data_IF_800472158321
#
_entry.id   IF_800472158321
#
_cell.length_a   1.000
_cell.length_b   1.000
_cell.length_c   1.000
_cell.angle_alpha   90.00
_cell.angle_beta   90.00
_cell.angle_gamma   90.00
#
_symmetry.space_group_name_H-M   'P 1'
#
loop_
_entity.id
_entity.type
_entity.pdbx_description
1 polymer ?
#
# COMPACT_ATOMS: atom_id res chain seq x y z
N UNK A 1 -17.49 -4.79 13.03
CA UNK A 1 -18.16 -5.33 14.58
C UNK A 1 -17.04 -6.11 14.89
N UNK A 2 -16.26 -5.65 16.17
CA UNK A 2 -15.04 -6.42 17.02
C UNK A 2 -15.73 -7.40 17.57
N UNK A 3 -15.51 -8.72 17.35
CA UNK A 3 -15.53 -10.16 17.36
C UNK A 3 -14.64 -10.26 19.00
N UNK A 4 -14.86 -9.63 20.00
CA UNK A 4 -14.36 -9.79 21.57
C UNK A 4 -15.71 -9.80 22.79
N UNK A 5 -16.54 -11.00 22.39
CA UNK A 5 -17.43 -10.93 23.46
C UNK A 5 -17.56 -12.34 23.70
N UNK A 6 -17.25 -13.08 23.62
CA UNK A 6 -17.05 -14.62 23.79
C UNK A 6 -15.67 -15.30 24.79
N UNK A 7 -16.11 -15.35 26.27
CA UNK A 7 -14.53 -15.44 27.36
C UNK A 7 -14.12 -16.90 26.85
N UNK A 8 -14.70 -17.71 26.24
CA UNK A 8 -13.77 -19.05 26.19
C UNK A 8 -13.37 -19.58 24.47
N UNK A 9 -12.95 -18.32 23.59
CA UNK A 9 -12.37 -18.65 22.59
C UNK A 9 -11.08 -17.89 22.15
N UNK A 10 -9.88 -18.39 22.40
CA UNK A 10 -8.85 -17.81 21.80
C UNK A 10 -9.11 -16.95 20.71
N UNK A 11 -8.77 -15.47 20.83
CA UNK A 11 -8.92 -14.53 19.56
C UNK A 11 -8.32 -14.59 18.76
N UNK A 12 -9.06 -15.10 17.62
CA UNK A 12 -8.15 -14.79 16.55
C UNK A 12 -7.63 -13.93 16.64
N UNK A 13 -6.10 -13.11 16.21
CA UNK A 13 -5.98 -11.73 16.49
C UNK A 13 -6.12 -11.43 15.33
N UNK A 14 -6.17 -9.82 15.36
CA UNK A 14 -6.74 -9.22 14.17
C UNK A 14 -5.63 -8.87 13.64
N UNK A 15 -5.43 -9.29 12.42
CA UNK A 15 -3.78 -9.04 11.75
C UNK A 15 -2.83 -10.23 11.75
N UNK A 16 -3.23 -11.61 11.82
CA UNK A 16 -1.85 -12.57 11.45
C UNK A 16 -0.60 -11.73 11.28
N UNK A 17 -0.59 -11.98 9.63
CA UNK A 17 0.30 -10.94 8.89
C UNK A 17 1.04 -10.13 9.49
N UNK A 18 0.80 -9.31 10.41
CA UNK A 18 1.55 -8.00 10.67
C UNK A 18 2.08 -8.95 11.94
N UNK A 19 1.41 -9.88 12.67
CA UNK A 19 2.08 -10.85 13.53
C UNK A 19 3.25 -11.18 13.36
N UNK A 20 3.32 -12.00 12.10
CA UNK A 20 4.18 -12.34 11.15
C UNK A 20 5.61 -11.21 11.07
N UNK A 21 5.06 -10.24 10.71
CA UNK A 21 6.43 -8.89 10.03
C UNK A 21 7.09 -8.60 11.70
N UNK A 22 5.58 -8.45 12.29
CA UNK A 22 6.51 -8.01 14.02
C UNK A 22 7.30 -8.99 14.65
N UNK A 23 7.38 -10.61 14.54
CA UNK A 23 8.18 -11.51 14.88
C UNK A 23 9.54 -10.99 14.34
N UNK A 24 9.58 -11.17 12.87
CA UNK A 24 10.85 -10.77 11.99
C UNK A 24 11.47 -9.71 12.71
N UNK A 25 10.81 -8.61 12.49
CA UNK A 25 11.39 -7.35 13.17
C UNK A 25 11.96 -7.80 14.56
N UNK A 26 11.54 -8.10 15.22
CA UNK A 26 11.93 -8.62 16.89
C UNK A 26 13.05 -9.22 16.84
N UNK A 27 13.23 -10.38 15.99
CA UNK A 27 14.66 -11.08 15.45
C UNK A 27 15.82 -10.37 15.08
N UNK A 28 15.60 -9.73 14.12
CA UNK A 28 16.68 -8.92 13.50
C UNK A 28 16.89 -7.64 14.94
N UNK A 29 15.86 -7.07 15.65
CA UNK A 29 16.45 -5.88 16.69
C UNK A 29 17.27 -7.06 17.80
N UNK A 30 17.17 -8.15 18.07
CA UNK A 30 17.58 -9.13 19.08
C UNK A 30 19.09 -9.88 18.48
N UNK A 31 19.29 -9.71 16.98
CA UNK A 31 20.09 -10.38 16.38
C UNK A 31 21.06 -9.84 15.22
N UNK A 32 20.60 -8.30 14.58
CA UNK A 32 21.29 -7.98 13.73
C UNK A 32 22.55 -7.65 13.92
N UNK A 33 23.10 -7.30 15.58
CA UNK A 33 24.61 -7.06 15.77
C UNK A 33 25.44 -8.16 15.47
N UNK A 34 24.84 -9.14 15.48
CA UNK A 34 25.93 -10.71 15.49
C UNK A 34 26.20 -10.61 13.77
N UNK A 35 25.49 -9.66 13.01
CA UNK A 35 25.73 -9.64 11.50
C UNK A 35 26.46 -8.24 10.83
N UNK A 36 26.71 -7.50 12.12
CA UNK A 36 27.43 -6.14 12.08
C UNK A 36 26.30 -5.23 11.96
N UNK A 37 25.07 -4.94 12.10
CA UNK A 37 24.19 -3.93 11.81
C UNK A 37 24.11 -3.12 13.67
N UNK A 38 23.31 -2.43 13.44
CA UNK A 38 22.64 -1.69 14.55
C UNK A 38 21.25 -1.50 14.86
N UNK A 39 21.22 -2.53 15.68
CA UNK A 39 19.66 -2.45 16.23
C UNK A 39 19.28 -1.23 16.70
N UNK A 40 19.68 0.02 17.31
CA UNK A 40 19.30 1.28 17.36
C UNK A 40 18.91 2.07 16.22
N UNK A 41 19.63 1.73 14.64
CA UNK A 41 18.99 2.06 13.48
C UNK A 41 18.81 1.53 12.87
N UNK A 42 17.48 0.50 13.20
CA UNK A 42 16.31 -0.25 11.99
C UNK A 42 15.74 0.85 10.99
N UNK A 43 15.95 0.57 9.88
CA UNK A 43 14.74 1.48 9.07
C UNK A 43 13.93 0.21 8.53
N UNK A 44 12.84 0.38 8.54
CA UNK A 44 11.59 -0.18 7.63
C UNK A 44 10.59 0.63 6.72
N UNK A 45 11.37 -0.37 5.72
CA UNK A 45 11.02 0.00 4.29
C UNK A 45 9.82 -0.84 3.54
N UNK A 46 9.32 -0.38 2.71
CA UNK A 46 7.96 -0.71 1.95
C UNK A 46 7.40 -0.08 0.88
N UNK A 47 6.94 -1.02 -0.45
CA UNK A 47 6.20 -0.35 -1.07
C UNK A 47 5.06 -0.75 -1.93
N UNK A 48 3.79 -0.25 -1.71
CA UNK A 48 1.95 -0.96 -1.95
C UNK A 48 2.20 -1.40 -0.99
N UNK A 49 0.76 -2.61 -0.61
CA UNK A 49 0.86 -3.28 0.34
C UNK A 49 1.96 -3.25 1.53
N UNK A 50 2.98 -3.42 1.22
CA UNK A 50 4.51 -3.39 2.02
C UNK A 50 4.35 -1.86 2.81
N UNK A 51 4.49 -0.88 2.01
CA UNK A 51 4.46 0.03 2.47
C UNK A 51 3.34 0.44 3.53
N UNK A 52 2.04 -0.18 3.06
CA UNK A 52 0.93 0.34 4.28
C UNK A 52 0.94 -0.95 5.33
N UNK A 53 1.78 -1.71 4.95
CA UNK A 53 2.24 -2.42 6.26
C UNK A 53 3.21 -1.81 7.66
N UNK A 54 4.02 -1.27 6.60
CA UNK A 54 4.80 -0.63 7.60
C UNK A 54 4.47 0.56 8.13
N UNK A 55 3.78 1.22 7.83
CA UNK A 55 2.65 2.33 7.96
C UNK A 55 2.07 1.91 9.35
N UNK A 56 1.10 0.33 9.10
CA UNK A 56 0.37 0.01 10.14
C UNK A 56 0.73 -0.13 11.39
N UNK A 57 2.29 -0.40 11.59
CA UNK A 57 2.98 -0.59 12.61
C UNK A 57 3.24 0.61 13.36
N UNK A 58 3.13 1.70 12.74
CA UNK A 58 2.96 2.87 13.72
C UNK A 58 1.49 3.22 13.71
N UNK A 59 0.26 2.77 13.50
CA UNK A 59 -0.93 2.89 14.35
C UNK A 59 -1.20 2.31 15.45
N UNK A 60 -2.41 2.96 16.24
CA UNK A 60 -2.72 3.25 17.42
C UNK A 60 -3.90 2.36 17.69
N UNK A 61 -4.17 0.73 18.37
CA UNK A 61 -5.61 0.18 18.90
C UNK A 61 -6.76 1.11 19.07
N UNK A 62 -7.65 0.10 19.09
CA UNK A 62 -9.08 0.89 19.41
C UNK A 62 -9.10 1.46 20.85
N UNK A 63 -7.73 1.37 21.92
CA UNK A 63 -7.91 1.88 23.09
C UNK A 63 -7.04 3.09 22.78
N UNK A 64 -6.25 3.38 22.02
CA UNK A 64 -5.46 4.43 22.11
C UNK A 64 -4.34 3.98 22.34
N UNK A 65 -3.81 2.84 22.68
CA UNK A 65 -2.79 2.34 23.22
C UNK A 65 -1.79 1.99 21.30
N UNK A 66 -0.95 1.99 21.64
CA UNK A 66 -0.03 1.30 20.52
C UNK A 66 -0.79 -0.36 19.97
N UNK A 67 -0.79 -0.04 18.21
CA UNK A 67 -2.04 -0.93 18.48
C UNK A 67 -0.72 -2.42 17.83
N UNK A 68 0.32 -2.20 18.09
CA UNK A 68 1.28 -3.19 17.87
C UNK A 68 2.54 -3.49 19.05
N UNK A 69 2.77 -2.73 19.07
CA UNK A 69 4.25 -2.38 20.11
C UNK A 69 4.26 -1.65 21.09
N UNK A 70 4.71 -1.72 22.37
CA UNK A 70 4.45 -1.14 23.92
C UNK A 70 5.48 0.17 23.70
N UNK A 71 6.78 0.46 22.63
CA UNK A 71 7.76 0.89 22.64
C UNK A 71 8.51 0.96 21.33
N UNK A 72 9.16 2.22 20.94
CA UNK A 72 9.44 2.59 19.37
C UNK A 72 10.57 1.01 18.94
N UNK A 73 10.28 0.39 17.65
CA UNK A 73 11.17 -0.73 17.43
C UNK A 73 11.98 -0.50 16.31
N UNK A 74 11.71 0.48 15.51
CA UNK A 74 12.74 0.84 14.29
C UNK A 74 13.19 1.89 14.51
N UNK A 75 14.31 2.89 13.90
CA UNK A 75 14.20 4.25 13.79
C UNK A 75 13.74 5.20 12.72
N UNK A 76 14.17 4.53 11.44
CA UNK A 76 13.36 5.21 10.18
C UNK A 76 12.37 4.44 9.54
N UNK A 77 11.65 5.20 8.58
CA UNK A 77 10.31 4.71 7.70
C UNK A 77 10.50 5.17 6.41
N UNK A 78 10.58 4.32 5.21
CA UNK A 78 10.30 4.81 3.73
C UNK A 78 8.96 3.54 3.63
N UNK A 79 8.02 4.78 2.99
CA UNK A 79 6.88 4.37 2.65
C UNK A 79 6.83 4.94 0.93
N UNK A 80 7.02 3.65 0.14
CA UNK A 80 6.64 3.76 -1.06
C UNK A 80 5.25 3.48 -2.13
N UNK A 81 4.73 4.93 -2.61
CA UNK A 81 3.90 4.45 -3.51
C UNK A 81 2.03 3.92 -2.75
N UNK A 82 2.46 4.02 -0.82
CA UNK A 82 1.04 3.58 -0.57
C UNK A 82 1.48 4.84 0.91
N UNK A 83 0.13 4.33 1.40
CA UNK A 83 0.00 5.09 2.76
C UNK A 83 -0.81 4.23 3.81
N UNK A 84 -0.70 3.75 5.36
CA UNK A 84 -1.76 3.37 6.00
C UNK A 84 -3.02 4.22 6.02
N UNK A 85 -3.20 5.55 5.92
CA UNK A 85 -4.37 6.34 5.47
C UNK A 85 -5.23 6.00 4.34
N UNK A 86 -4.61 5.42 3.30
CA UNK A 86 -5.41 4.95 2.50
C UNK A 86 -6.79 3.53 3.29
N UNK A 87 -8.22 3.79 3.35
CA UNK A 87 -8.99 3.07 3.34
C UNK A 87 -9.51 2.11 2.78
N UNK A 88 -9.59 1.14 3.12
CA UNK A 88 -10.36 -0.06 2.35
C UNK A 88 -11.56 -0.03 2.29
N UNK A 89 -13.03 -0.30 1.76
CA UNK A 89 -13.60 0.15 1.30
C UNK A 89 -14.97 -1.30 1.86
N UNK A 90 -14.13 -2.66 0.94
CA UNK A 90 -14.99 -3.41 0.01
C UNK A 90 -14.61 -4.82 1.31
N UNK A 91 -14.24 -5.09 2.73
CA UNK A 91 -14.02 -5.59 3.54
C UNK A 91 -15.14 -7.00 3.42
N UNK A 92 -14.89 -7.81 2.65
CA UNK A 92 -15.95 -9.09 2.67
C UNK A 92 -15.47 -10.01 3.19
N UNK A 93 -14.58 -10.31 3.97
CA UNK A 93 -13.45 -10.89 5.15
C UNK A 93 -14.77 -11.70 6.08
N UNK A 94 -15.74 -11.20 6.55
CA UNK A 94 -16.85 -11.82 7.00
C UNK A 94 -17.80 -13.01 6.23
N UNK A 95 -18.03 -12.54 5.07
CA UNK A 95 -18.46 -13.58 4.17
C UNK A 95 -17.83 -15.10 3.72
N UNK A 96 -16.40 -15.19 4.41
CA UNK A 96 -15.55 -16.04 3.83
C UNK A 96 -15.40 -17.68 3.90
N UNK A 97 -16.28 -17.60 5.41
CA UNK A 97 -16.56 -18.74 6.38
C UNK A 97 -17.75 -19.61 5.35
N UNK A 98 -18.81 -18.77 5.09
CA UNK A 98 -19.64 -19.09 4.25
C UNK A 98 -19.24 -19.31 2.80
N UNK A 99 -18.40 -18.69 2.09
CA UNK A 99 -17.76 -18.95 0.75
C UNK A 99 -16.79 -20.27 1.38
N UNK A 100 -16.56 -20.55 1.63
CA UNK A 100 -15.67 -22.16 2.24
C UNK A 100 -16.46 -23.20 2.95
N UNK A 101 -17.83 -22.78 2.86
CA UNK A 101 -18.67 -23.90 3.34
C UNK A 101 -18.40 -24.43 4.75
N UNK A 102 -17.58 -23.17 5.39
CA UNK A 102 -17.93 -23.53 7.22
C UNK A 102 -18.78 -23.19 7.54
N UNK A 103 -19.17 -23.19 8.77
CA UNK A 103 -20.07 -22.88 10.12
C UNK A 103 -19.82 -20.92 10.44
N UNK A 104 -20.34 -19.91 10.55
CA UNK A 104 -19.93 -18.78 10.55
C UNK A 104 -20.66 -18.76 11.94
N UNK A 105 -20.19 -17.17 12.54
CA UNK A 105 -20.50 -16.66 13.34
C UNK A 105 -19.71 -16.90 14.86
N UNK A 106 -18.40 -16.50 14.45
CA UNK A 106 -17.23 -16.52 14.95
C UNK A 106 -16.89 -17.56 16.11
N UNK A 107 -17.63 -18.83 15.80
CA UNK A 107 -17.86 -20.03 16.91
C UNK A 107 -16.38 -20.61 16.30
N UNK A 108 -15.71 -21.55 17.68
CA UNK A 108 -14.74 -22.49 17.38
C UNK A 108 -14.88 -23.51 16.34
N UNK A 109 -16.12 -24.08 16.55
CA UNK A 109 -16.50 -24.69 14.66
C UNK A 109 -15.92 -24.25 13.77
N UNK A 110 -16.13 -23.26 13.65
CA UNK A 110 -15.82 -22.24 12.26
C UNK A 110 -14.42 -22.25 12.21
N UNK A 111 -13.68 -21.79 12.89
CA UNK A 111 -12.39 -22.23 13.14
C UNK A 111 -11.73 -23.17 13.19
N UNK A 112 -12.07 -24.08 13.47
CA UNK A 112 -11.81 -25.49 13.25
C UNK A 112 -12.04 -25.97 11.70
N UNK A 113 -13.14 -25.75 11.38
CA UNK A 113 -13.57 -25.85 9.70
C UNK A 113 -12.62 -25.42 8.86
N UNK A 114 -12.59 -24.24 9.04
CA UNK A 114 -11.44 -23.28 8.13
C UNK A 114 -10.16 -23.47 8.17
N UNK A 115 -9.55 -24.04 9.35
CA UNK A 115 -8.18 -24.60 9.19
C UNK A 115 -8.04 -26.06 8.68
N UNK A 116 -9.19 -26.59 8.23
CA UNK A 116 -8.68 -27.75 7.15
C UNK A 116 -9.03 -27.45 6.02
N UNK A 117 -10.04 -26.50 5.33
CA UNK A 117 -9.71 -26.21 3.94
C UNK A 117 -8.34 -25.94 3.45
N UNK A 118 -8.14 -26.74 2.63
CA UNK A 118 -6.86 -26.42 1.73
C UNK A 118 -6.39 -25.01 1.59
N UNK A 119 -5.38 -24.28 1.89
CA UNK A 119 -5.10 -23.29 1.91
C UNK A 119 -5.25 -22.65 0.28
N UNK A 120 -5.09 -23.55 -0.71
CA UNK A 120 -4.78 -23.30 -1.89
C UNK A 120 -6.66 -22.60 -2.40
N UNK A 121 -7.37 -23.00 -1.81
CA UNK A 121 -8.71 -23.05 -1.79
C UNK A 121 -9.35 -21.72 -1.15
N UNK A 122 -8.69 -21.41 0.35
CA UNK A 122 -8.81 -20.00 0.77
C UNK A 122 -7.91 -19.25 -0.32
N UNK A 123 -6.81 -19.11 -0.48
CA UNK A 123 -6.23 -18.35 -1.81
C UNK A 123 -7.28 -18.04 -3.04
N UNK A 124 -7.19 -19.00 -3.48
CA UNK A 124 -8.79 -18.32 -4.80
C UNK A 124 -10.22 -17.90 -4.31
N UNK A 125 -10.46 -18.22 -2.93
CA UNK A 125 -12.03 -17.47 -3.09
C UNK A 125 -11.67 -16.30 -2.65
N UNK A 126 -10.33 -15.66 -2.00
CA UNK A 126 -9.95 -14.23 -1.29
C UNK A 126 -9.56 -13.64 -2.40
N UNK A 127 -8.49 -14.12 -3.20
CA UNK A 127 -8.51 -13.24 -4.57
C UNK A 127 -9.17 -13.33 -5.55
N UNK A 128 -10.42 -13.73 -5.71
CA UNK A 128 -11.27 -14.14 -7.02
C UNK A 128 -12.85 -13.64 -6.66
N UNK A 129 -13.33 -13.58 -4.85
CA UNK A 129 -14.63 -13.50 -4.95
C UNK A 129 -14.23 -12.09 -3.60
N UNK A 130 -13.15 -12.31 -2.66
CA UNK A 130 -13.54 -11.14 -1.69
C UNK A 130 -12.72 -10.07 -1.80
N UNK A 131 -11.43 -10.42 -3.05
CA UNK A 131 -10.69 -9.58 -3.66
C UNK A 131 -9.93 -8.86 -2.92
N UNK A 132 -10.59 -8.24 -1.32
CA UNK A 132 -9.53 -7.45 -0.57
C UNK A 132 -9.59 -8.79 0.79
N UNK A 133 -8.58 -8.75 1.46
CA UNK A 133 -8.42 -9.51 2.32
C UNK A 133 -7.05 -9.26 2.96
N UNK A 134 -7.36 -8.49 3.66
CA UNK A 134 -6.09 -7.58 4.68
C UNK A 134 -6.67 -6.85 6.12
N UNK A 135 -5.60 -5.53 6.40
CA UNK A 135 -5.73 -5.64 8.42
C UNK A 135 -6.95 -4.60 8.29
N UNK A 136 -7.58 -4.76 9.03
CA UNK A 136 -9.15 -4.13 9.22
C UNK A 136 -8.62 -2.99 9.69
N UNK A 137 -8.19 -1.43 9.57
CA UNK A 137 -8.12 -0.40 9.52
C UNK A 137 -9.50 0.32 9.60
N UNK A 138 -9.05 1.13 10.67
CA UNK A 138 -11.06 2.22 10.39
C UNK A 138 -10.71 2.94 8.92
N UNK A 139 -12.16 3.32 9.03
CA UNK A 139 -12.33 3.98 7.13
C UNK A 139 -11.43 4.80 7.07
N UNK A 140 -10.85 5.54 7.98
CA UNK A 140 -9.64 6.92 7.73
C UNK A 140 -8.85 7.52 8.32
N UNK A 141 -7.63 6.22 8.76
CA UNK A 141 -6.69 6.60 10.19
C UNK A 141 -5.99 8.18 9.58
N UNK A 142 -5.78 8.78 10.55
CA UNK A 142 -5.24 9.65 10.90
C UNK A 142 -4.09 9.78 11.39
N UNK A 143 -3.00 10.95 11.80
CA UNK A 143 -2.09 10.74 12.53
C UNK A 143 -1.99 10.98 14.16
N UNK A 144 -3.26 11.30 14.35
CA UNK A 144 -3.77 10.99 15.72
C UNK A 144 -3.44 9.72 16.26
N UNK A 145 -3.92 8.75 14.94
CA UNK A 145 -4.65 7.13 15.46
C UNK A 145 -2.82 6.86 15.51
N UNK A 146 -1.89 7.51 15.06
CA UNK A 146 -0.70 7.02 14.99
C UNK A 146 0.29 7.20 16.51
N UNK A 147 1.19 5.77 17.03
CA UNK A 147 1.78 5.97 18.26
C UNK A 147 3.07 6.09 18.14
N UNK A 148 4.06 7.03 18.78
CA UNK A 148 5.63 6.32 18.52
C UNK A 148 5.64 7.48 17.41
N UNK A 149 5.00 8.21 16.61
CA UNK A 149 5.42 8.53 15.49
C UNK A 149 7.01 9.58 15.78
N UNK A 150 6.08 10.62 16.72
CA UNK A 150 7.28 11.94 17.09
C UNK A 150 8.64 11.50 17.06
N UNK A 151 9.61 12.43 16.33
CA UNK A 151 10.99 12.54 16.60
C UNK A 151 11.35 11.36 15.71
N UNK A 152 10.75 10.92 14.49
CA UNK A 152 11.75 9.43 13.52
C UNK A 152 11.47 10.73 12.06
N UNK A 153 11.90 10.04 11.21
CA UNK A 153 12.57 10.30 10.22
C UNK A 153 11.74 9.76 9.19
N UNK A 154 10.87 10.23 7.84
CA UNK A 154 10.01 9.37 6.89
C UNK A 154 10.93 9.98 5.53
N UNK A 155 10.75 8.89 4.86
CA UNK A 155 11.01 9.12 3.15
C UNK A 155 9.87 8.44 2.88
N UNK A 156 8.79 9.73 1.76
CA UNK A 156 7.77 9.19 1.30
C UNK A 156 8.22 9.36 -0.37
N UNK A 157 7.61 8.16 -1.12
CA UNK A 157 7.82 8.05 -2.60
C UNK A 157 6.40 7.65 -3.31
N UNK A 158 6.22 8.45 -4.64
CA UNK A 158 5.15 7.86 -5.23
C UNK A 158 6.06 7.45 -6.51
N UNK A 159 6.06 7.25 -7.79
CA UNK A 159 5.60 7.04 -9.18
C UNK A 159 4.83 8.21 -9.73
N UNK A 160 5.17 9.21 -10.87
CA UNK A 160 4.74 9.87 -11.35
C UNK A 160 2.87 9.16 -12.14
N UNK A 161 3.02 7.72 -12.54
CA UNK A 161 2.00 7.21 -12.95
C UNK A 161 1.33 6.43 -11.90
N UNK A 162 0.60 6.34 -10.90
CA UNK A 162 0.22 5.08 -9.61
C UNK A 162 -0.89 4.71 -10.20
N UNK A 163 -1.94 5.33 -11.11
CA UNK A 163 -3.40 4.66 -11.74
C UNK A 163 -3.08 3.54 -12.21
N UNK A 164 -1.75 3.37 -13.48
CA UNK A 164 -1.67 2.44 -14.26
C UNK A 164 -2.22 0.94 -14.01
N UNK A 165 -2.15 0.43 -13.07
CA UNK A 165 -2.18 -0.73 -12.62
C UNK A 165 -3.36 -1.43 -12.25
N UNK A 166 -3.92 -0.23 -11.46
CA UNK A 166 -5.78 -0.26 -10.78
C UNK A 166 -6.57 0.05 -12.38
N UNK A 167 -6.26 1.01 -13.09
CA UNK A 167 -6.84 0.96 -14.33
C UNK A 167 -6.58 0.07 -15.37
N UNK A 168 -5.70 -0.79 -15.47
CA UNK A 168 -5.65 -2.05 -16.12
C UNK A 168 -6.23 -3.16 -15.73
N UNK A 169 -6.04 -3.23 -14.30
CA UNK A 169 -7.21 -4.30 -13.73
C UNK A 169 -8.80 -4.30 -14.10
N UNK A 170 -9.17 -2.63 -13.72
CA UNK A 170 -10.54 -2.66 -14.37
C UNK A 170 -10.89 -2.86 -15.49
N UNK A 171 -10.13 -2.57 -16.86
CA UNK A 171 -10.22 -2.34 -18.43
C UNK A 171 -10.17 -4.41 -18.07
N UNK A 172 -9.47 -5.09 -17.24
CA UNK A 172 -9.55 -6.51 -17.98
C UNK A 172 -10.22 -7.18 -16.92
N UNK A 173 -10.91 -6.86 -16.07
CA UNK A 173 -11.91 -6.96 -15.44
C UNK A 173 -13.50 -6.26 -15.49
N UNK A 174 -13.81 -5.40 -16.52
CA UNK A 174 -14.44 -5.49 -17.02
C UNK A 174 -14.94 -5.69 -18.34
N UNK A 175 -16.31 -5.56 -19.12
CA UNK A 175 -16.49 -5.99 -20.30
C UNK A 175 -15.55 -5.70 -21.41
N UNK A 176 -15.19 -6.49 -22.51
CA UNK A 176 -14.40 -5.22 -23.41
C UNK A 176 -14.84 -4.11 -24.26
N UNK A 177 -16.37 -3.91 -23.96
CA UNK A 177 -16.43 -2.58 -24.74
C UNK A 177 -16.95 -1.40 -23.40
N UNK A 178 -16.48 -1.81 -22.57
CA UNK A 178 -17.05 -0.74 -21.48
C UNK A 178 -16.51 0.38 -21.40
N UNK A 179 -17.40 1.52 -20.90
CA UNK A 179 -17.24 2.84 -20.78
C UNK A 179 -15.90 2.97 -19.62
N UNK A 180 -14.65 4.05 -19.54
CA UNK A 180 -14.32 4.06 -18.19
C UNK A 180 -15.66 5.01 -17.38
N UNK A 181 -16.02 6.40 -18.43
CA UNK A 181 -16.84 7.01 -17.99
C UNK A 181 -17.93 6.75 -16.87
N UNK A 182 -18.25 5.83 -17.48
CA UNK A 182 -19.35 5.10 -16.81
C UNK A 182 -19.24 4.35 -15.77
N UNK A 183 -17.66 3.28 -15.71
CA UNK A 183 -17.57 2.31 -14.86
C UNK A 183 -16.57 2.98 -13.87
N UNK A 184 -16.15 4.32 -14.12
CA UNK A 184 -15.47 4.24 -12.26
C UNK A 184 -16.30 5.22 -11.90
N UNK A 185 -16.93 6.29 -11.80
CA UNK A 185 -17.99 6.73 -11.18
C UNK A 185 -18.93 5.86 -10.45
N UNK A 186 -19.35 4.67 -10.90
CA UNK A 186 -19.53 3.22 -9.86
C UNK A 186 -18.81 2.57 -8.97
N UNK A 187 -17.38 2.51 -9.57
CA UNK A 187 -16.25 2.25 -8.74
C UNK A 187 -16.54 2.88 -7.37
N UNK A 188 -16.04 4.32 -7.93
CA UNK A 188 -15.42 5.09 -6.72
C UNK A 188 -16.72 5.54 -5.95
N UNK A 189 -18.31 5.44 -5.97
CA UNK A 189 -19.24 5.28 -4.88
C UNK A 189 -19.50 3.84 -5.00
N UNK A 190 -19.22 2.63 -4.79
CA UNK A 190 -18.85 1.73 -4.41
C UNK A 190 -18.00 1.77 -3.18
N UNK A 191 -16.62 1.92 -3.64
CA UNK A 191 -15.62 2.28 -3.11
C UNK A 191 -15.61 3.21 -1.34
N UNK A 192 -15.87 4.45 -2.30
CA UNK A 192 -16.03 5.51 -1.58
C UNK A 192 -16.95 6.10 -0.52
N UNK A 193 -18.28 5.72 -1.05
CA UNK A 193 -19.33 6.37 -1.26
C UNK A 193 -19.82 7.36 -1.29
N UNK A 194 -19.08 8.05 -2.53
CA UNK A 194 -19.45 8.90 -3.10
C UNK A 194 -20.43 8.83 -3.86
N UNK A 195 -21.25 10.03 -3.16
CA UNK A 195 -22.75 10.49 -4.58
C UNK A 195 -22.45 10.92 -5.84
N UNK A 196 -21.80 12.23 -5.56
CA UNK A 196 -21.26 12.90 -6.35
C UNK A 196 -20.07 12.49 -7.65
N UNK A 197 -19.71 10.87 -7.84
CA UNK A 197 -18.69 10.80 -8.20
C UNK A 197 -18.70 10.85 -10.01
N UNK A 198 -19.52 11.14 -10.49
CA UNK A 198 -19.23 11.45 -11.58
C UNK A 198 -18.84 12.59 -12.17
N UNK A 199 -19.20 13.68 -11.07
CA UNK A 199 -18.44 15.26 -10.92
C UNK A 199 -17.50 15.19 -11.14
N UNK A 200 -16.56 14.36 -10.05
CA UNK A 200 -15.15 14.37 -9.64
C UNK A 200 -14.60 13.62 -11.12
N UNK A 201 -14.72 12.72 -11.92
CA UNK A 201 -14.42 12.12 -13.27
C UNK A 201 -14.72 13.27 -14.76
N UNK A 202 -15.88 13.39 -14.64
CA UNK A 202 -15.83 15.01 -15.06
C UNK A 202 -15.31 15.87 -15.16
N UNK A 203 -14.50 16.32 -14.09
CA UNK A 203 -13.46 17.05 -13.53
C UNK A 203 -12.28 17.30 -14.40
N UNK A 204 -11.60 15.56 -13.85
CA UNK A 204 -10.60 15.58 -14.38
C UNK A 204 -10.65 15.01 -15.88
N UNK A 205 -11.50 14.81 -16.46
CA UNK A 205 -11.31 14.89 -18.10
C UNK A 205 -11.03 15.76 -18.36
N UNK A 206 -12.06 17.12 -18.34
CA UNK A 206 -11.92 17.98 -18.48
C UNK A 206 -10.66 18.68 -17.83
N UNK A 207 -9.89 18.22 -17.19
CA UNK A 207 -8.59 19.34 -16.82
C UNK A 207 -7.39 18.62 -17.61
N UNK A 208 -7.65 17.17 -17.27
CA UNK A 208 -6.42 16.60 -17.97
C UNK A 208 -6.46 15.98 -19.31
N UNK A 209 -7.66 15.60 -19.95
CA UNK A 209 -7.94 15.47 -21.13
C UNK A 209 -7.48 16.27 -22.11
N UNK A 210 -7.67 17.73 -21.98
CA UNK A 210 -7.11 18.54 -23.26
C UNK A 210 -5.59 19.08 -23.28
N UNK A 211 -4.45 18.53 -22.29
CA UNK A 211 -3.46 18.89 -21.69
C UNK A 211 -2.52 17.29 -22.71
N UNK A 212 -2.80 16.58 -23.17
CA UNK A 212 -2.10 15.31 -23.67
C UNK A 212 -2.29 15.14 -25.17
N UNK A 213 -1.61 15.07 -26.17
CA UNK A 213 -1.95 14.67 -27.22
C UNK A 213 -2.29 13.03 -27.01
N UNK A 214 -3.65 12.77 -26.98
CA UNK A 214 -3.85 11.70 -26.98
C UNK A 214 -3.55 10.20 -27.72
N UNK A 215 -2.26 9.63 -27.57
CA UNK A 215 -1.77 8.79 -28.61
C UNK A 215 -1.80 7.37 -27.85
N UNK A 216 -2.38 7.37 -26.62
CA UNK A 216 -2.22 5.90 -25.67
C UNK A 216 -3.87 6.33 -24.86
N UNK A 217 -4.46 4.95 -25.25
CA UNK A 217 -6.10 4.27 -24.68
C UNK A 217 -7.01 5.25 -24.36
N UNK A 218 -7.02 6.83 -24.44
CA UNK A 218 -8.10 7.78 -24.39
C UNK A 218 -8.15 8.23 -23.26
N UNK A 219 -7.87 7.42 -22.09
CA UNK A 219 -7.79 7.54 -20.79
C UNK A 219 -6.55 7.78 -19.66
N UNK A 220 -6.30 8.38 -20.41
CA UNK A 220 -4.70 9.05 -19.55
C UNK A 220 -5.17 10.41 -18.57
N UNK A 221 -6.66 10.74 -17.81
CA UNK A 221 -7.02 11.31 -17.10
C UNK A 221 -7.50 10.25 -15.99
N UNK A 222 -8.09 8.60 -16.27
CA UNK A 222 -8.47 8.11 -15.55
C UNK A 222 -7.02 7.54 -14.69
N UNK A 223 -5.84 7.40 -15.24
CA UNK A 223 -4.78 6.73 -14.43
C UNK A 223 -4.54 8.09 -13.21
N UNK A 224 -4.66 9.58 -13.65
CA UNK A 224 -4.35 10.57 -12.65
C UNK A 224 -5.40 10.44 -11.83
N UNK A 225 -6.86 10.40 -11.98
CA UNK A 225 -7.51 10.17 -11.06
C UNK A 225 -7.30 9.61 -9.89
N UNK A 226 -7.43 7.70 -10.41
CA UNK A 226 -7.22 6.57 -9.66
C UNK A 226 -5.73 6.72 -9.13
N UNK A 227 -4.91 7.35 -9.50
CA UNK A 227 -3.58 7.77 -9.00
C UNK A 227 -3.78 8.19 -7.39
N UNK A 228 -4.38 9.47 -8.24
CA UNK A 228 -4.11 10.62 -6.74
C UNK A 228 -4.89 10.23 -5.76
N UNK A 229 -6.77 9.42 -5.72
CA UNK A 229 -7.48 9.22 -5.09
C UNK A 229 -6.99 7.92 -3.86
N UNK A 230 -6.20 7.00 -4.92
CA UNK A 230 -5.84 5.68 -4.18
C UNK A 230 -4.45 5.80 -3.73
N UNK A 231 -3.69 6.73 -4.15
CA UNK A 231 -2.19 6.53 -3.67
C UNK A 231 -1.58 7.82 -3.25
N UNK A 232 -1.75 8.44 -4.50
CA UNK A 232 -0.72 9.67 -4.15
C UNK A 232 -1.54 10.70 -2.88
N UNK A 233 -2.69 11.03 -3.13
CA UNK A 233 -3.22 12.00 -1.90
C UNK A 233 -3.17 11.45 -0.72
N UNK A 234 -3.23 10.09 -0.35
CA UNK A 234 -3.36 9.41 0.83
C UNK A 234 -1.84 9.82 1.82
N UNK A 235 -1.15 9.65 0.65
CA UNK A 235 0.26 9.43 0.84
C UNK A 235 1.16 10.90 1.29
N UNK A 236 0.74 11.84 0.24
CA UNK A 236 0.58 13.21 0.35
C UNK A 236 0.31 14.03 1.53
N UNK A 237 -0.98 13.48 2.28
CA UNK A 237 -1.82 14.04 3.89
C UNK A 237 -1.08 13.31 4.64
N UNK A 238 -0.68 12.19 4.44
CA UNK A 238 0.12 11.58 5.88
C UNK A 238 1.09 12.53 5.85
N UNK A 239 2.43 12.52 5.15
CA UNK A 239 3.42 13.55 5.17
C UNK A 239 3.37 14.40 5.54
N UNK A 240 2.39 15.37 5.24
CA UNK A 240 1.62 16.91 5.38
C UNK A 240 1.44 16.41 7.12
N UNK A 241 0.75 15.53 7.15
CA UNK A 241 0.55 15.38 9.27
C UNK A 241 1.26 15.26 9.81
N UNK A 242 2.38 14.18 9.54
CA UNK A 242 3.49 13.42 10.06
C UNK A 242 4.35 15.21 10.33
N UNK A 243 4.67 15.85 9.33
CA UNK A 243 5.20 17.25 9.31
C UNK A 243 5.15 18.10 10.22
N UNK A 244 3.59 18.19 9.82
CA UNK A 244 2.75 19.71 10.70
C UNK A 244 2.53 18.94 11.83
N UNK A 245 1.41 17.99 12.12
CA UNK A 245 0.91 17.75 13.22
C UNK A 245 2.14 16.64 14.09
N UNK A 246 3.24 16.15 14.23
CA UNK A 246 4.14 15.48 14.26
C UNK A 246 5.26 15.60 14.75
N UNK A 247 5.42 17.25 14.13
CA UNK A 247 6.83 17.99 13.53
C UNK A 247 8.07 16.96 13.43
N UNK A 248 7.58 16.34 12.44
CA UNK A 248 8.91 14.90 12.00
C UNK A 248 9.54 16.12 10.68
N UNK A 249 10.82 14.91 10.55
CA UNK A 249 10.98 15.36 9.41
C UNK A 249 10.99 14.29 8.51
N UNK A 250 10.34 14.93 7.26
CA UNK A 250 9.45 14.04 6.31
C UNK A 250 10.21 14.81 4.84
N UNK A 251 10.99 13.33 4.44
CA UNK A 251 11.56 13.60 3.00
C UNK A 251 10.94 13.42 1.76
N UNK A 252 10.38 13.85 0.55
CA UNK A 252 9.36 13.47 -0.20
C UNK A 252 10.14 13.60 -2.22
N UNK A 253 10.06 12.23 -2.68
CA UNK A 253 10.45 11.89 -4.13
C UNK A 253 9.32 11.65 -5.14
N UNK A 254 9.58 11.91 -5.86
CA UNK A 254 8.55 11.55 -7.36
C UNK A 254 9.15 10.77 -8.06
N UNK A 255 9.50 9.56 -8.51
CA UNK A 255 10.05 8.62 -9.43
C UNK A 255 9.19 8.90 -10.46
N UNK A 256 9.65 9.83 -11.68
CA UNK A 256 9.02 9.38 -12.97
C UNK A 256 9.80 9.66 -14.13
N UNK A 257 10.73 8.12 -14.35
CA UNK A 257 11.86 7.74 -15.22
C UNK A 257 10.90 6.39 -16.00
N UNK A 258 10.93 6.26 -17.36
CA UNK A 258 9.85 5.30 -18.15
C UNK A 258 11.19 4.32 -18.19
N UNK A 259 11.49 3.16 -17.74
CA UNK A 259 12.66 2.22 -17.97
C UNK A 259 12.53 1.89 -19.46
N UNK A 260 13.52 1.78 -20.05
CA UNK A 260 13.15 0.34 -22.09
C UNK A 260 13.02 -0.55 -21.55
N UNK A 261 13.05 -1.16 -20.05
CA UNK A 261 12.73 -2.37 -19.90
C UNK A 261 11.34 -2.21 -18.83
N UNK A 262 10.53 -1.01 -18.80
CA UNK A 262 9.25 -1.11 -18.42
C UNK A 262 8.13 -2.10 -18.91
N UNK A 263 7.84 -2.64 -18.00
CA UNK A 263 6.31 -3.73 -18.12
C UNK A 263 5.49 -2.51 -18.71
N UNK A 264 4.74 -1.69 -18.72
CA UNK A 264 4.01 -0.59 -18.79
C UNK A 264 4.62 0.43 -19.73
N UNK A 265 4.82 0.21 -21.18
CA UNK A 265 4.81 1.25 -21.71
C UNK A 265 3.93 2.23 -22.16
N UNK A 266 2.91 2.89 -21.82
CA UNK A 266 2.20 3.82 -21.61
C UNK A 266 2.76 5.04 -21.21
N UNK A 267 2.56 5.90 -22.52
CA UNK A 267 3.13 7.20 -22.55
C UNK A 267 3.13 8.35 -21.56
N UNK A 268 2.35 7.87 -20.26
CA UNK A 268 1.80 8.40 -19.28
C UNK A 268 2.54 8.28 -18.01
N UNK A 269 3.81 8.05 -18.16
CA UNK A 269 4.90 8.21 -16.93
C UNK A 269 5.49 7.06 -16.60
N UNK A 270 5.69 7.01 -15.04
CA UNK A 270 6.51 5.89 -14.37
C UNK A 270 5.50 5.16 -13.97
N UNK A 271 5.34 4.26 -14.58
CA UNK A 271 4.09 3.37 -13.37
C UNK A 271 4.54 2.72 -12.30
N UNK A 272 3.05 2.30 -11.73
CA UNK A 272 3.66 2.16 -10.22
C UNK A 272 4.39 0.56 -10.02
N UNK A 273 5.20 0.58 -8.91
CA UNK A 273 6.56 -0.23 -8.94
C UNK A 273 7.76 0.18 -10.11
N UNK A 274 7.81 0.73 -10.75
CA UNK A 274 8.65 1.35 -11.41
C UNK A 274 9.78 1.50 -10.69
N UNK A 275 9.70 2.30 -9.68
CA UNK A 275 11.26 2.69 -9.12
C UNK A 275 11.56 1.52 -7.98
N UNK A 276 11.30 0.47 -7.64
CA UNK A 276 11.44 -0.94 -7.26
C UNK A 276 12.55 -1.68 -7.89
N UNK A 277 12.78 -1.47 -9.38
CA UNK A 277 13.71 -2.16 -10.45
C UNK A 277 15.17 -0.76 -10.00
N UNK A 278 15.14 0.21 -10.30
CA UNK A 278 16.31 0.99 -9.42
C UNK A 278 16.17 1.10 -8.23
N UNK A 279 15.34 0.82 -7.13
CA UNK A 279 15.97 0.92 -5.62
C UNK A 279 16.94 -0.18 -5.52
N UNK A 280 16.43 -1.14 -6.26
CA UNK A 280 16.92 -2.96 -5.95
C UNK A 280 18.21 -3.17 -6.87
N UNK A 281 18.91 -2.37 -7.44
CA UNK A 281 20.24 -2.25 -8.37
C UNK A 281 19.82 -3.04 -9.45
N UNK A 282 18.29 -2.94 -10.04
CA UNK A 282 18.21 -4.16 -11.30
C UNK A 282 19.15 -3.77 -12.52
N UNK A 283 18.87 -2.36 -12.72
CA UNK A 283 19.97 -1.94 -14.32
C UNK A 283 21.60 -2.37 -13.68
N UNK A 284 22.01 -3.00 -12.56
CA UNK A 284 23.29 -2.91 -12.42
C UNK A 284 23.48 -4.71 -12.44
N UNK A 285 22.76 -5.13 -12.11
CA UNK A 285 23.14 -6.86 -11.66
C UNK A 285 23.24 -7.66 -13.43
N UNK A 286 23.17 -6.68 -14.11
CA UNK A 286 23.07 -7.56 -15.45
C UNK A 286 22.33 -8.57 -16.16
N UNK A 287 20.82 -8.33 -15.10
CA UNK A 287 19.71 -9.09 -15.87
C UNK A 287 18.75 -8.90 -16.71
N UNK A 288 18.99 -7.25 -17.05
CA UNK A 288 18.53 -6.71 -18.20
C UNK A 288 19.67 -6.03 -18.90
N UNK A 289 19.50 -5.46 -20.60
CA UNK A 289 20.10 -4.57 -20.65
C UNK A 289 19.21 -2.88 -20.52
N UNK A 290 20.36 -2.30 -19.72
CA UNK A 290 19.89 -1.11 -19.55
C UNK A 290 21.19 -0.26 -19.79
N UNK A 291 20.76 0.70 -20.23
CA UNK A 291 21.78 2.14 -20.63
C UNK A 291 22.35 2.44 -19.72
N UNK A 292 23.89 3.11 -19.95
CA UNK A 292 24.04 4.03 -19.06
C UNK A 292 23.59 4.94 -18.01
N UNK A 293 22.53 5.65 -18.68
CA UNK A 293 21.65 6.31 -17.70
C UNK A 293 20.65 5.81 -16.59
N UNK A 294 20.12 4.75 -17.18
CA UNK A 294 19.60 3.87 -16.38
C UNK A 294 20.67 3.54 -15.15
N UNK A 295 21.55 3.14 -15.39
CA UNK A 295 22.71 2.47 -14.56
C UNK A 295 23.08 3.81 -13.73
N UNK A 296 23.50 4.84 -13.91
CA UNK A 296 23.08 6.19 -13.02
C UNK A 296 22.28 6.70 -12.74
N UNK A 297 20.93 6.13 -12.68
CA UNK A 297 19.83 6.33 -11.97
C UNK A 297 19.28 5.38 -10.57
N UNK A 298 19.83 4.34 -11.10
CA UNK A 298 19.91 3.13 -10.28
C UNK A 298 20.94 3.58 -8.95
N UNK A 299 21.89 4.00 -9.34
CA UNK A 299 22.90 4.43 -8.62
C UNK A 299 22.39 5.35 -7.73
N UNK A 300 22.06 6.29 -7.96
CA UNK A 300 21.29 8.22 -7.31
C UNK A 300 20.26 7.06 -6.54
N UNK A 301 19.09 6.40 -6.88
CA UNK A 301 18.37 5.95 -6.28
C UNK A 301 18.66 5.25 -4.78
N UNK A 302 19.70 3.95 -5.13
CA UNK A 302 20.48 3.76 -4.45
C UNK A 302 20.76 4.53 -3.03
N UNK A 303 21.92 5.49 -3.80
CA UNK A 303 22.50 6.91 -2.64
C UNK A 303 21.50 7.23 -2.11
N UNK A 304 20.47 7.49 -2.68
CA UNK A 304 19.13 8.66 -1.64
C UNK A 304 18.70 7.54 -0.29
N UNK A 305 18.62 6.53 -0.67
CA UNK A 305 17.52 5.54 0.32
C UNK A 305 18.94 4.93 1.43
N UNK A 306 20.02 4.72 0.80
CA UNK A 306 20.89 4.06 1.73
C UNK A 306 21.38 5.72 2.54
N UNK A 307 21.45 6.41 2.13
CA UNK A 307 22.07 8.08 2.83
C UNK A 307 20.91 8.06 3.56
N UNK A 308 19.77 7.73 3.30
CA UNK A 308 18.34 8.46 4.02
C UNK A 308 18.73 7.23 5.62
N UNK A 309 18.32 6.01 4.83
CA UNK A 309 19.13 5.00 5.92
C UNK A 309 19.88 5.13 6.87
N UNK A 310 21.23 5.84 6.80
CA UNK A 310 22.35 6.28 7.77
C UNK A 310 21.89 7.32 8.29
N UNK A 311 21.78 8.51 7.92
CA UNK A 311 22.03 9.94 8.34
C UNK A 311 20.64 10.33 8.54
N UNK A 312 19.14 9.61 7.90
CA UNK A 312 17.67 9.92 7.90
C UNK A 312 17.68 11.67 7.20
#
# INVERSE_FOLDING_TARGET
>A
MTGCLLSDVPCIPDDVGLGDQRAAVQWVLDHITSFGGNASDVVLMGSGSGAWSVGAHLLKDGTGGPRFWSHERFAKVILMSESPFRGYFDDKSHELPSLLKCPDGGTVEMLHCMRTVPSREIVRVTSEVVRYFGPSASAHPSVQDASGVTGRRFLLGTVSNEGTHLLDYLLKTSPPDADMEYVLPQFLNRIYHIKDAEKIVHTFQKTIAPSQNVTASGYSWAYELLGDLFYTCPLLRLGRDLSTKARNLVFGYVFDYQASFALFNDTTGAARFSDLDFVFGRPLDGSRVASAQEQDLSRRMIDMLSTFATTG
#
